data_IF_149035838238
#
_entry.id   IF_149035838238
#
_cell.length_a   1.000
_cell.length_b   1.000
_cell.length_c   1.000
_cell.angle_alpha   90.00
_cell.angle_beta   90.00
_cell.angle_gamma   90.00
#
_symmetry.space_group_name_H-M   'P 1'
#
loop_
_entity.id
_entity.type
_entity.pdbx_description
1 polymer ?
#
# COMPACT_ATOMS: atom_id res chain seq x y z
N UNK A 1 -14.23 9.70 14.36
CA UNK A 1 -13.10 9.63 12.95
C UNK A 1 -12.25 8.69 13.14
N UNK A 2 -12.15 7.22 12.76
CA UNK A 2 -11.15 6.37 13.38
C UNK A 2 -9.77 6.75 12.61
N UNK A 3 -8.75 6.72 13.50
CA UNK A 3 -7.60 6.91 13.47
C UNK A 3 -6.35 6.17 12.70
N UNK A 4 -6.17 6.63 11.27
CA UNK A 4 -5.08 5.79 10.68
C UNK A 4 -4.21 5.05 11.09
N UNK A 5 -4.37 3.90 11.22
CA UNK A 5 -3.16 2.97 11.23
C UNK A 5 -2.57 1.68 10.79
N UNK A 6 -1.36 1.37 11.48
CA UNK A 6 -0.38 -0.03 10.27
C UNK A 6 -0.98 -0.64 11.03
N UNK A 7 -2.15 -1.91 10.37
CA UNK A 7 -2.45 -3.04 10.90
C UNK A 7 -1.50 -4.03 10.65
N UNK A 8 -0.77 -4.33 9.49
CA UNK A 8 0.07 -5.60 9.69
C UNK A 8 1.03 -4.99 8.79
N UNK A 9 2.85 -5.58 9.28
CA UNK A 9 3.51 -5.64 8.62
C UNK A 9 3.66 -7.05 8.11
N UNK A 10 3.98 -6.95 7.21
CA UNK A 10 4.50 -8.40 5.96
C UNK A 10 5.69 -8.33 5.13
N UNK A 11 6.07 -9.55 5.74
CA UNK A 11 7.49 -9.97 4.65
C UNK A 11 7.43 -11.67 4.21
N UNK A 12 8.24 -11.71 2.88
CA UNK A 12 8.68 -13.10 2.86
C UNK A 12 9.84 -13.13 2.03
N UNK A 13 10.43 -14.30 2.43
CA UNK A 13 11.98 -14.60 1.67
C UNK A 13 11.36 -14.60 0.19
N UNK A 14 10.68 -14.30 -0.51
CA UNK A 14 10.21 -14.72 -1.83
C UNK A 14 8.33 -14.94 -1.85
N UNK A 15 7.77 -14.25 -2.61
CA UNK A 15 6.22 -15.25 -2.95
C UNK A 15 5.19 -14.52 -2.29
N UNK A 16 4.24 -14.96 -2.14
CA UNK A 16 3.11 -14.87 -1.62
C UNK A 16 2.07 -16.14 -0.74
N UNK A 17 2.00 -16.48 0.59
CA UNK A 17 1.58 -15.37 1.65
C UNK A 17 2.80 -14.37 1.66
N UNK A 18 2.61 -13.39 2.43
CA UNK A 18 3.70 -12.73 3.13
C UNK A 18 3.27 -13.20 4.66
N UNK A 19 4.08 -13.32 5.42
CA UNK A 19 4.12 -13.41 6.83
C UNK A 19 4.06 -12.36 7.84
N UNK A 20 3.32 -12.33 8.71
CA UNK A 20 3.01 -11.13 9.64
C UNK A 20 4.34 -10.75 10.35
N UNK A 21 4.49 -9.94 10.86
CA UNK A 21 5.73 -9.05 11.91
C UNK A 21 5.61 -8.65 12.47
N UNK A 22 5.33 -8.39 14.10
CA UNK A 22 5.42 -7.21 14.94
C UNK A 22 6.13 -5.63 14.62
N UNK A 23 7.28 -5.88 14.00
CA UNK A 23 8.21 -4.77 13.89
C UNK A 23 8.73 -5.47 12.44
N UNK A 24 9.43 -4.30 11.53
CA UNK A 24 10.15 -3.83 10.56
C UNK A 24 11.20 -3.44 10.50
N UNK A 25 12.37 -3.33 10.47
CA UNK A 25 13.37 -2.06 9.80
C UNK A 25 13.16 -1.93 8.36
N UNK A 26 13.21 -0.61 8.05
CA UNK A 26 12.66 0.22 6.15
C UNK A 26 13.89 0.52 6.04
N UNK A 27 14.31 0.41 4.87
CA UNK A 27 15.56 1.08 4.38
C UNK A 27 14.85 1.46 2.59
N UNK A 28 15.93 2.37 2.14
CA UNK A 28 15.70 2.77 0.97
C UNK A 28 15.26 1.33 0.03
N UNK A 29 15.60 0.18 -0.35
CA UNK A 29 15.27 -0.88 -0.52
C UNK A 29 14.11 -1.51 -0.67
N UNK A 30 13.25 -1.09 1.05
CA UNK A 30 12.08 -1.99 1.29
C UNK A 30 12.96 -2.34 2.94
N UNK A 31 11.71 -3.39 3.07
CA UNK A 31 11.48 -3.90 4.28
C UNK A 31 12.98 -5.20 4.37
N UNK A 32 13.62 -5.16 5.58
CA UNK A 32 14.56 -5.85 6.06
C UNK A 32 14.03 -7.36 5.74
N UNK A 33 14.88 -8.33 5.19
CA UNK A 33 14.34 -9.77 4.84
C UNK A 33 13.60 -9.78 4.43
N UNK A 34 12.61 -8.96 3.21
CA UNK A 34 11.71 -9.08 2.18
C UNK A 34 12.09 -9.50 1.15
N UNK A 35 11.96 -10.57 0.63
CA UNK A 35 12.83 -11.51 -0.69
C UNK A 35 12.12 -10.38 -1.69
N UNK A 36 12.51 -9.78 -2.50
CA UNK A 36 12.98 -8.76 -3.77
C UNK A 36 13.86 -9.21 -4.53
N UNK A 37 14.35 -10.42 -4.38
CA UNK A 37 15.45 -10.92 -5.02
C UNK A 37 15.63 -11.48 -6.55
N UNK A 38 15.19 -10.34 -6.94
CA UNK A 38 15.59 -10.32 -8.23
C UNK A 38 15.98 -8.68 -8.69
N UNK A 39 17.17 -7.93 -9.44
CA UNK A 39 17.31 -7.13 -9.84
C UNK A 39 16.79 -6.39 -10.37
N UNK A 40 15.55 -6.80 -11.38
CA UNK A 40 14.26 -6.08 -11.86
C UNK A 40 13.17 -5.01 -10.77
N UNK A 41 13.12 -5.99 -9.86
CA UNK A 41 11.99 -5.17 -8.22
C UNK A 41 12.85 -4.69 -7.69
N UNK A 42 14.12 -4.30 -7.27
CA UNK A 42 14.97 -3.02 -6.56
C UNK A 42 14.88 -2.05 -7.16
N UNK A 43 13.91 -1.50 -7.42
CA UNK A 43 13.98 0.10 -7.72
C UNK A 43 13.08 0.89 -6.78
N UNK A 44 13.98 2.08 -6.53
CA UNK A 44 13.20 2.61 -5.09
C UNK A 44 11.78 3.05 -5.41
N UNK A 45 11.12 3.25 -6.61
CA UNK A 45 9.99 3.34 -6.83
C UNK A 45 8.81 2.68 -6.44
N UNK A 46 9.23 0.99 -6.22
CA UNK A 46 8.69 -0.03 -5.57
C UNK A 46 8.86 -0.67 -4.38
N UNK A 47 9.76 0.57 -4.00
CA UNK A 47 10.40 -0.64 -2.36
C UNK A 47 9.25 -1.05 -1.14
N UNK A 48 8.01 -0.54 -1.42
CA UNK A 48 6.96 -1.07 -0.47
C UNK A 48 5.88 -1.46 -0.85
N UNK A 49 5.07 -2.45 -0.71
CA UNK A 49 3.63 -2.24 -1.19
C UNK A 49 2.56 -2.11 -0.31
N UNK A 50 1.31 -1.33 -0.31
CA UNK A 50 0.72 -1.14 0.27
C UNK A 50 -0.84 -1.41 0.67
N UNK A 51 -1.64 -1.85 0.96
CA UNK A 51 -3.65 -2.03 0.79
C UNK A 51 -4.09 -1.38 1.91
N UNK A 52 -5.05 -0.59 1.36
CA UNK A 52 -6.07 -0.41 2.29
C UNK A 52 -6.95 -1.64 3.19
N UNK A 53 -6.87 -2.29 4.47
CA UNK A 53 -7.66 -3.16 5.40
C UNK A 53 -9.37 -3.33 4.16
N UNK A 54 -9.91 -2.24 4.61
CA UNK A 54 -11.30 -2.10 3.98
C UNK A 54 -11.01 -2.67 2.72
N UNK A 55 -9.84 -2.73 1.92
CA UNK A 55 -10.41 -3.29 0.18
C UNK A 55 -9.89 -4.73 0.33
N UNK A 56 -8.89 -5.12 1.01
CA UNK A 56 -8.43 -6.28 1.30
C UNK A 56 -10.01 -7.15 2.09
N UNK A 57 -10.46 -6.73 3.04
CA UNK A 57 -11.78 -7.11 3.18
C UNK A 57 -13.13 -7.58 2.27
N UNK A 58 -13.51 -6.02 1.70
CA UNK A 58 -14.60 -6.16 0.22
C UNK A 58 -13.97 -7.11 -1.01
N UNK A 59 -12.48 -7.23 -1.18
CA UNK A 59 -12.14 -8.06 -2.40
C UNK A 59 -12.56 -9.49 -1.37
N UNK A 60 -12.54 -9.95 -0.53
CA UNK A 60 -12.60 -11.36 0.29
C UNK A 60 -14.00 -11.50 0.17
N UNK A 61 -14.85 -10.62 0.50
CA UNK A 61 -16.48 -10.79 0.19
C UNK A 61 -17.15 -10.71 -0.81
N UNK A 62 -16.52 -10.24 -1.65
CA UNK A 62 -16.74 -9.87 -3.12
C UNK A 62 -16.59 -11.39 -4.01
N UNK A 63 -15.46 -11.46 -4.01
CA UNK A 63 -14.92 -12.97 -4.34
C UNK A 63 -15.13 -14.45 -3.33
N UNK A 64 -15.81 -13.89 -2.51
CA UNK A 64 -16.03 -15.52 -1.30
C UNK A 64 -14.38 -15.98 -0.96
N UNK A 65 -13.46 -15.75 -1.64
CA UNK A 65 -11.96 -15.89 -0.86
C UNK A 65 -11.88 -15.04 0.61
N UNK A 66 -11.31 -16.06 1.30
CA UNK A 66 -10.87 -15.53 2.95
C UNK A 66 -9.41 -14.67 2.16
N UNK A 67 -9.14 -13.71 2.80
CA UNK A 67 -8.12 -13.17 2.47
C UNK A 67 -7.68 -11.98 3.93
N UNK A 68 -6.90 -12.76 4.45
CA UNK A 68 -5.53 -12.01 5.43
C UNK A 68 -4.72 -11.32 4.79
N UNK A 69 -4.24 -10.08 5.63
CA UNK A 69 -2.95 -9.15 5.58
C UNK A 69 -1.59 -10.20 5.15
N UNK A 70 -1.40 -10.01 3.96
CA UNK A 70 -0.03 -10.16 3.36
C UNK A 70 -0.35 -11.00 2.27
N UNK A 71 -1.65 -12.04 2.13
CA UNK A 71 -2.00 -13.34 1.37
C UNK A 71 -1.89 -12.65 -0.19
N UNK A 72 -2.25 -11.24 -0.52
CA UNK A 72 -2.48 -10.04 -1.67
C UNK A 72 -0.63 -9.98 -1.75
N UNK A 73 0.25 -10.00 -0.97
CA UNK A 73 1.54 -10.02 -0.79
C UNK A 73 2.37 -8.70 -0.72
N UNK A 74 1.25 -7.25 0.09
CA UNK A 74 1.46 -6.61 0.24
C UNK A 74 2.43 -6.27 1.61
N UNK A 75 3.43 -5.60 1.54
CA UNK A 75 3.64 -5.33 2.70
C UNK A 75 3.09 -4.60 3.76
N UNK A 76 2.40 -3.67 3.88
CA UNK A 76 2.04 -3.00 4.90
C UNK A 76 0.30 -2.93 4.39
N UNK A 77 -0.63 -3.78 5.48
CA UNK A 77 -1.40 -3.32 5.29
C UNK A 77 -2.43 -2.32 6.24
N UNK A 78 -2.59 -1.29 5.61
CA UNK A 78 -3.59 0.14 6.44
C UNK A 78 -4.45 -0.16 6.83
N UNK A 79 -5.15 0.80 7.80
CA UNK A 79 -6.89 0.90 7.52
C UNK A 79 -6.94 2.43 7.89
N UNK A 80 -7.95 3.17 7.19
CA UNK A 80 -8.45 4.82 7.41
C UNK A 80 -7.61 5.31 6.90
N UNK A 81 -6.55 5.33 6.05
CA UNK A 81 -5.63 6.29 5.20
C UNK A 81 -6.48 6.19 3.64
N UNK A 82 -6.78 5.06 3.19
CA UNK A 82 -7.72 5.50 1.55
C UNK A 82 -6.47 5.65 0.53
N UNK A 83 -5.03 4.74 1.26
CA UNK A 83 -3.73 4.45 -0.07
C UNK A 83 -4.61 4.21 -1.45
N UNK A 84 -5.35 3.69 -1.88
CA UNK A 84 -5.61 3.50 -3.37
C UNK A 84 -6.55 4.95 -3.45
N UNK A 85 -6.67 5.88 -3.09
CA UNK A 85 -7.29 7.15 -3.68
C UNK A 85 -6.15 8.33 -3.77
N UNK A 86 -5.00 7.56 -3.31
CA UNK A 86 -3.77 8.60 -3.06
C UNK A 86 -3.13 8.59 -4.67
N UNK A 87 -2.61 9.90 -4.83
CA UNK A 87 -1.83 9.88 -6.37
C UNK A 87 -0.11 9.91 -6.16
N UNK A 88 0.42 9.65 -7.38
CA UNK A 88 2.04 9.65 -7.38
C UNK A 88 2.54 11.15 -6.65
N UNK A 89 3.43 11.04 -5.47
CA UNK A 89 4.23 12.34 -5.11
C UNK A 89 3.58 12.44 -3.43
N UNK A 90 2.13 11.54 -3.21
CA UNK A 90 1.35 12.36 -1.81
C UNK A 90 2.04 11.22 -0.73
N UNK A 91 2.40 11.55 0.07
CA UNK A 91 3.27 10.94 0.97
C UNK A 91 2.57 10.01 2.40
N UNK A 92 3.18 9.41 3.01
CA UNK A 92 2.73 8.81 4.25
C UNK A 92 3.82 9.07 5.36
N UNK A 93 3.17 9.24 6.26
CA UNK A 93 3.95 9.57 7.66
C UNK A 93 3.78 8.43 8.63
N UNK A 94 4.53 8.01 9.36
CA UNK A 94 4.23 6.65 10.31
C UNK A 94 4.69 7.32 12.06
N UNK A 95 4.30 7.08 12.49
CA UNK A 95 4.74 7.20 14.13
C UNK A 95 5.98 6.40 13.83
N UNK A 96 7.26 6.72 15.02
CA UNK A 96 8.85 6.21 14.78
C UNK A 96 9.62 6.61 13.67
N UNK A 97 9.08 7.74 12.25
CA UNK A 97 9.56 8.55 11.72
C UNK A 97 9.63 7.82 10.40
N UNK A 98 9.09 7.04 10.04
CA UNK A 98 9.19 6.51 8.56
C UNK A 98 8.50 7.31 7.64
N UNK A 99 9.26 7.55 6.72
CA UNK A 99 8.43 8.23 5.41
C UNK A 99 8.22 7.77 4.28
N UNK A 100 6.89 7.84 3.47
CA UNK A 100 6.53 6.99 2.48
C UNK A 100 5.89 7.79 1.48
N UNK A 101 6.42 7.69 -0.21
CA UNK A 101 5.84 8.92 -1.22
C UNK A 101 5.50 7.08 -1.91
N UNK A 102 3.88 7.36 -2.42
CA UNK A 102 2.96 7.14 -3.55
C UNK A 102 3.99 7.16 -5.10
N UNK A 103 4.08 6.47 -5.28
CA UNK A 103 4.45 6.15 -6.53
C UNK A 103 3.83 5.56 -8.14
N UNK A 104 3.03 4.47 -7.82
CA UNK A 104 2.15 4.12 -8.66
C UNK A 104 1.23 3.56 -7.96
N UNK A 105 0.32 2.60 -9.11
CA UNK A 105 -0.88 1.96 -8.74
C UNK A 105 -0.09 0.51 -8.57
N UNK A 106 -0.39 -0.84 -7.97
CA UNK A 106 0.24 -2.00 -8.05
C UNK A 106 -0.93 -3.05 -8.48
N UNK A 107 -0.26 -3.25 -9.80
CA UNK A 107 -0.75 -4.34 -10.66
C UNK A 107 -0.90 -5.48 -10.14
N UNK A 108 -1.96 -6.51 -10.47
CA UNK A 108 -1.72 -7.89 -10.14
C UNK A 108 -0.63 -8.47 -11.31
N UNK A 109 0.04 -9.51 -10.38
CA UNK A 109 0.86 -10.41 -11.26
C UNK A 109 1.18 -11.56 -10.48
N UNK A 110 1.54 -12.50 -11.37
CA UNK A 110 1.47 -14.04 -11.66
C UNK A 110 1.61 -14.80 -10.31
N UNK A 111 2.05 -14.13 -9.26
CA UNK A 111 2.25 -15.03 -7.88
C UNK A 111 0.63 -15.04 -7.18
N UNK A 112 -0.31 -14.23 -7.81
CA UNK A 112 -1.49 -14.13 -7.29
C UNK A 112 -2.41 -15.31 -7.81
N UNK A 113 -1.58 -16.09 -8.97
CA UNK A 113 -2.27 -17.45 -9.23
C UNK A 113 -2.38 -18.64 -8.45
N UNK A 114 -1.59 -18.73 -7.22
CA UNK A 114 -1.34 -19.73 -6.04
C UNK A 114 -2.59 -19.03 -5.15
N UNK A 115 -3.40 -18.07 -5.41
CA UNK A 115 -5.27 -17.79 -4.66
C UNK A 115 -5.98 -18.15 -5.54
N UNK A 116 -6.38 -17.86 -6.72
CA UNK A 116 -7.38 -17.67 -7.91
C UNK A 116 -6.50 -17.51 -9.22
N UNK A 117 -6.61 -18.24 -10.10
CA UNK A 117 -6.19 -18.05 -11.40
C UNK A 117 -6.92 -16.37 -12.45
N UNK A 118 -8.23 -16.05 -11.50
CA UNK A 118 -8.92 -14.40 -11.82
C UNK A 118 -8.33 -13.43 -11.47
N UNK A 119 -7.73 -13.96 -10.59
CA UNK A 119 -7.40 -12.50 -9.77
C UNK A 119 -6.59 -11.75 -10.57
N UNK A 120 -5.81 -12.22 -11.31
CA UNK A 120 -4.79 -11.36 -12.51
C UNK A 120 -6.14 -9.99 -13.32
N UNK A 121 -7.42 -10.92 -13.15
CA UNK A 121 -8.09 -10.34 -15.13
C UNK A 121 -8.85 -9.05 -13.41
N UNK A 122 -9.56 -9.83 -11.94
CA UNK A 122 -10.49 -8.55 -11.66
C UNK A 122 -9.85 -7.75 -10.83
N UNK A 123 -8.79 -7.96 -10.45
CA UNK A 123 -7.53 -7.25 -9.34
C UNK A 123 -7.10 -5.96 -9.51
N UNK A 124 -7.38 -5.17 -10.87
CA UNK A 124 -6.59 -3.98 -11.36
C UNK A 124 -7.39 -2.99 -10.46
N UNK A 125 -6.23 -1.81 -9.90
CA UNK A 125 -6.89 -0.69 -9.83
C UNK A 125 -7.52 -0.68 -8.07
N UNK A 126 -7.54 -1.89 -7.11
CA UNK A 126 -8.12 -2.25 -6.19
C UNK A 126 -7.49 -2.86 -5.28
N UNK A 127 -5.77 -3.62 -5.59
CA UNK A 127 -4.90 -4.13 -4.69
C UNK A 127 -4.02 -2.83 -4.20
N UNK A 128 -3.93 -2.03 -3.75
CA UNK A 128 -2.97 -0.87 -2.96
C UNK A 128 -2.21 -0.53 -4.54
N UNK A 129 -1.23 0.61 -3.62
CA UNK A 129 -0.01 1.39 -3.96
C UNK A 129 1.31 0.69 -4.20
N UNK A 130 2.26 0.90 -4.85
CA UNK A 130 3.57 0.99 -4.50
C UNK A 130 4.05 2.45 -4.13
N UNK A 131 5.30 2.67 -3.05
CA UNK A 131 5.59 3.34 -2.52
C UNK A 131 7.50 3.44 -2.76
N UNK A 132 8.16 4.83 -2.41
CA UNK A 132 9.56 4.61 -2.31
C UNK A 132 9.58 4.92 -0.64
N UNK A 133 10.37 4.79 -0.25
CA UNK A 133 11.36 5.20 1.18
C UNK A 133 11.80 6.73 0.95
N UNK A 134 11.28 7.66 1.95
CA UNK A 134 11.59 8.70 1.48
C UNK A 134 12.51 9.08 2.62
N UNK A 135 12.14 8.51 4.35
CA UNK A 135 12.94 8.00 5.62
C UNK A 135 13.02 6.78 6.41
N UNK A 136 13.91 6.73 5.93
CA UNK A 136 14.27 4.73 6.41
C UNK A 136 14.14 4.82 7.94
N UNK A 137 13.93 3.90 8.36
CA UNK A 137 13.38 3.49 10.40
C UNK A 137 12.97 2.12 10.87
N UNK A 138 12.46 1.92 12.21
CA UNK A 138 11.56 1.14 12.24
C UNK A 138 9.91 1.20 12.32
N UNK A 139 9.36 0.28 11.93
CA UNK A 139 8.08 0.15 11.83
C UNK A 139 7.48 -0.85 12.73
N UNK A 140 6.41 0.07 13.44
CA UNK A 140 5.89 -0.96 14.29
C UNK A 140 4.00 -1.19 13.91
N UNK A 141 3.55 -2.41 13.94
CA UNK A 141 1.59 -2.80 13.94
C UNK A 141 1.36 -1.75 14.91
N UNK A 142 0.39 -1.57 15.04
CA UNK A 142 -0.04 0.22 15.50
C UNK A 142 0.48 1.58 15.48
N UNK A 143 1.50 1.56 14.60
CA UNK A 143 1.92 3.12 14.66
C UNK A 143 0.38 3.49 13.85
N UNK A 144 0.56 4.74 13.85
CA UNK A 144 -0.22 5.76 13.39
C UNK A 144 0.08 6.31 12.00
N UNK A 145 -0.97 6.42 11.03
CA UNK A 145 -0.24 7.02 10.00
C UNK A 145 -1.19 8.97 9.47
N UNK A 146 -0.36 9.17 9.01
CA UNK A 146 -0.58 10.50 8.56
C UNK A 146 -0.88 10.64 7.24
N UNK A 147 -1.30 11.19 6.32
CA UNK A 147 -1.52 11.57 5.04
C UNK A 147 -1.14 13.15 3.98
N UNK A 148 -0.37 13.19 3.17
CA UNK A 148 -0.33 14.60 2.68
C UNK A 148 -0.18 14.10 1.65
N UNK A 149 -1.21 14.90 0.53
CA UNK A 149 -1.65 15.46 -0.66
C UNK A 149 -0.73 16.84 -0.92
N UNK A 150 0.31 15.72 -1.07
CA UNK A 150 1.60 16.44 -2.25
C UNK A 150 1.60 16.53 -3.43
N UNK A 151 1.49 15.34 -3.87
CA UNK A 151 0.74 15.14 -5.64
C UNK A 151 -0.23 16.45 -6.13
N UNK A 152 0.35 16.24 -7.41
CA UNK A 152 -0.28 17.05 -8.63
C UNK A 152 -1.17 16.38 -9.98
N UNK A 153 -0.52 15.18 -9.36
CA UNK A 153 -1.58 13.79 -10.66
C UNK A 153 -3.15 13.48 -9.94
N UNK A 154 -3.46 12.58 -11.18
CA UNK A 154 -4.86 12.54 -10.63
C UNK A 154 -5.31 11.58 -9.84
N UNK A 155 -6.66 11.57 -8.85
CA UNK A 155 -6.63 11.33 -7.45
C UNK A 155 -8.10 10.59 -7.91
N UNK A 156 -8.53 9.01 -7.82
CA UNK A 156 -7.37 8.18 -7.60
C UNK A 156 -6.30 8.26 -8.76
N UNK A 157 -4.87 7.77 -8.50
CA UNK A 157 -3.87 7.63 -9.77
C UNK A 157 -4.44 5.90 -9.93
N UNK A 158 -4.69 5.44 -11.72
CA UNK A 158 -5.40 4.53 -12.20
C UNK A 158 -4.46 4.08 -13.32
N UNK A 159 -4.29 2.84 -13.47
CA UNK A 159 -3.37 1.86 -14.40
C UNK A 159 -4.47 1.52 -15.53
N UNK A 160 -4.22 2.02 -16.70
CA UNK A 160 -5.45 1.12 -17.92
C UNK A 160 -4.78 -0.45 -17.61
N UNK A 161 -6.31 -0.85 -17.35
CA UNK A 161 -6.22 -3.06 -17.16
C UNK A 161 -5.74 -3.36 -18.45
N UNK A 162 -5.00 -4.62 -18.11
CA UNK A 162 -5.16 -5.37 -19.50
C UNK A 162 -6.04 -5.67 -20.17
N UNK A 163 -5.80 -6.10 -21.30
CA UNK A 163 -6.73 -6.61 -22.31
C UNK A 163 -7.43 -7.87 -21.77
N UNK A 164 -9.11 -7.94 -21.54
CA UNK A 164 -10.10 -8.40 -20.80
C UNK A 164 -10.01 -8.36 -19.25
N UNK A 165 -9.54 -7.35 -19.04
CA UNK A 165 -9.43 -7.00 -17.65
C UNK A 165 -10.01 -6.60 -17.23
N UNK A 166 -10.99 -6.76 -16.15
CA UNK A 166 -11.85 -5.28 -15.26
C UNK A 166 -10.97 -4.46 -14.61
N UNK A 167 -11.84 -2.95 -14.55
CA UNK A 167 -11.04 -1.94 -13.51
C UNK A 167 -11.76 -1.74 -12.58
N UNK A 168 -10.64 -1.93 -11.63
CA UNK A 168 -11.60 -2.09 -10.03
C UNK A 168 -11.92 -0.87 -9.32
N UNK A 169 -11.43 0.62 -9.77
CA UNK A 169 -10.75 1.81 -9.31
C UNK A 169 -12.18 2.34 -8.62
N UNK A 170 -13.82 2.08 -9.45
CA UNK A 170 -14.80 2.54 -9.28
C UNK A 170 -15.35 1.61 -7.88
N UNK A 171 -14.52 0.23 -7.67
CA UNK A 171 -14.97 -0.61 -6.50
C UNK A 171 -14.56 -0.05 -5.51
N UNK A 172 -13.00 0.49 -5.86
CA UNK A 172 -11.90 0.98 -4.24
C UNK A 172 -12.51 2.31 -3.90
N UNK A 173 -13.36 3.31 -4.63
CA UNK A 173 -13.62 4.43 -4.57
C UNK A 173 -14.54 4.01 -4.25
N UNK A 174 -15.89 3.47 -3.89
CA UNK A 174 -17.23 2.74 -3.06
C UNK A 174 -16.65 2.49 -1.99
N UNK A 175 -15.74 1.41 -1.58
CA UNK A 175 -15.42 1.25 -0.75
C UNK A 175 -14.57 2.43 0.25
N UNK A 176 -13.83 3.01 0.33
CA UNK A 176 -13.08 4.03 0.73
C UNK A 176 -13.64 5.62 0.56
N UNK A 177 -14.93 5.45 0.31
CA UNK A 177 -15.83 6.70 0.28
C UNK A 177 -15.71 7.59 0.94
N UNK A 178 -15.41 7.36 3.10
CA UNK A 178 -15.81 7.70 4.04
C UNK A 178 -14.11 8.45 4.69
N UNK A 179 -13.12 7.75 3.45
CA UNK A 179 -11.78 7.45 4.43
C UNK A 179 -10.51 8.30 3.59
N UNK A 180 -10.95 9.24 3.27
CA UNK A 180 -9.96 10.35 2.92
C UNK A 180 -8.94 11.17 4.13
N UNK A 181 -8.10 10.72 4.32
CA UNK A 181 -6.78 11.19 5.43
C UNK A 181 -7.12 12.45 5.33
N UNK A 182 -7.70 13.73 5.88
CA UNK A 182 -6.79 15.12 6.31
C UNK A 182 -5.58 15.12 5.71
N UNK A 183 -5.10 16.46 4.52
CA UNK A 183 -3.54 16.41 4.84
C UNK A 183 -3.41 17.25 5.94
N UNK A 184 -1.93 16.27 6.46
CA UNK A 184 -1.42 17.08 7.35
C UNK A 184 -0.46 18.14 7.02
N UNK A 185 -1.09 19.43 6.99
CA UNK A 185 -0.24 20.62 6.38
C UNK A 185 1.23 20.68 7.46
N UNK A 186 2.61 20.02 6.54
CA UNK A 186 3.81 20.08 7.04
C UNK A 186 3.52 21.15 7.93
N UNK A 187 3.97 21.48 9.04
CA UNK A 187 4.35 22.63 9.68
C UNK A 187 5.64 22.98 9.38
N UNK A 188 6.24 23.52 8.52
CA UNK A 188 7.43 23.66 8.18
C UNK A 188 8.07 23.94 9.33
N UNK A 189 9.76 23.73 10.28
CA UNK A 189 10.43 23.54 10.99
C UNK A 189 10.95 24.88 11.25
N UNK A 190 9.95 25.66 12.06
CA UNK A 190 10.74 27.31 12.80
C UNK A 190 11.80 26.72 12.38
N UNK A 191 12.49 28.03 11.72
CA UNK A 191 13.83 28.45 11.73
C UNK A 191 14.44 29.10 13.00
N UNK A 192 15.71 28.49 14.23
CA UNK A 192 15.67 29.07 15.07
C UNK A 192 16.44 30.45 14.63
N UNK A 193 16.45 31.50 15.19
CA UNK A 193 16.98 33.19 14.77
C UNK A 193 18.57 32.76 15.25
#
# INVERSE_FOLDING_TARGET
MDMSVLRSINRSPGGIPKTSIPTASVHAAGIEGDGHDHEKHRTPVQAISLIDLELLEAIADETGIPLAPGDLGENLTVAGVGVQLLTAGDRLFFDGGVALEITRVRPPCYVLDSISPEFKRILWNRIGMYARVLEPGMLAAGAKITAERSGDGPRPLVRVPGAGCADGAAFAARVLADRAAEPVVATSPETPA
#
